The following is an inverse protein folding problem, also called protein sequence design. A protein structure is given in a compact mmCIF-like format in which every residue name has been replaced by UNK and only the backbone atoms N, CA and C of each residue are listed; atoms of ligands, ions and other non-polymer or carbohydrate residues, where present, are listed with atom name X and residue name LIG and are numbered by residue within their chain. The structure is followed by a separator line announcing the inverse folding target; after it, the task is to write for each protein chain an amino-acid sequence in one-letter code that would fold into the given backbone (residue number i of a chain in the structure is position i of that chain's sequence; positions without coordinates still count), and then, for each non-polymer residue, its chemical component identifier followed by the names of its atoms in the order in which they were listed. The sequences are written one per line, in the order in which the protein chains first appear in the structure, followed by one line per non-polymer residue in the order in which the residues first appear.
data_IF_047120953431
#
_entry.id   IF_047120953431
#
_cell.length_a   1.000
_cell.length_b   1.000
_cell.length_c   1.000
_cell.angle_alpha   90.00
_cell.angle_beta   90.00
_cell.angle_gamma   90.00
#
_symmetry.space_group_name_H-M   'P 1'
#
loop_
_entity.id
_entity.type
_entity.pdbx_description
1 polymer ?
#
# COMPACT_ATOMS: atom_id res chain seq x y z
N UNK A 1 -9.37 16.82 12.69
CA UNK A 1 -9.65 18.16 11.83
C UNK A 1 -9.82 17.37 10.24
N UNK A 2 -8.62 17.51 10.09
CA UNK A 2 -8.72 17.05 8.69
C UNK A 2 -9.59 15.61 8.36
N UNK A 3 -9.54 14.22 9.53
CA UNK A 3 -10.30 13.12 8.66
C UNK A 3 -11.77 13.65 8.54
N UNK A 4 -12.27 14.59 9.79
CA UNK A 4 -13.94 14.94 10.31
C UNK A 4 -13.97 15.82 8.45
N UNK A 5 -12.97 16.68 8.21
CA UNK A 5 -13.28 17.64 7.12
C UNK A 5 -13.41 16.33 5.99
N UNK A 6 -12.64 15.27 5.51
CA UNK A 6 -12.79 14.70 4.85
C UNK A 6 -13.97 14.00 4.68
N UNK A 7 -14.82 13.32 5.81
CA UNK A 7 -16.01 13.15 5.84
C UNK A 7 -17.37 13.89 5.06
N UNK A 8 -17.54 15.66 5.82
CA UNK A 8 -18.24 16.14 5.40
C UNK A 8 -18.46 16.53 3.90
N UNK A 9 -17.12 16.64 3.54
CA UNK A 9 -16.76 17.21 2.16
C UNK A 9 -16.79 16.26 1.16
N UNK A 10 -17.81 15.21 0.95
CA UNK A 10 -17.63 13.81 -0.02
C UNK A 10 -16.12 13.39 -0.50
N UNK A 11 -15.45 13.44 0.91
CA UNK A 11 -13.78 12.49 0.91
C UNK A 11 -13.12 13.86 0.10
N UNK A 12 -13.60 14.87 0.07
CA UNK A 12 -12.70 15.97 -0.26
C UNK A 12 -11.01 16.69 0.59
N UNK A 13 -10.34 17.27 0.25
CA UNK A 13 -9.09 17.58 1.25
C UNK A 13 -9.40 19.40 1.44
N UNK A 14 -8.89 19.85 2.38
CA UNK A 14 -8.61 21.16 2.26
C UNK A 14 -7.90 21.62 1.38
N UNK A 15 -7.95 22.81 0.57
CA UNK A 15 -7.04 23.57 -0.38
C UNK A 15 -5.76 23.32 0.16
N UNK A 16 -5.20 24.20 1.17
CA UNK A 16 -4.52 24.12 1.96
C UNK A 16 -3.40 23.17 2.66
N UNK A 17 -3.81 21.91 2.47
CA UNK A 17 -3.32 20.42 2.83
C UNK A 17 -2.30 19.94 2.05
N UNK A 18 -2.72 20.36 0.37
CA UNK A 18 -1.97 19.81 0.01
C UNK A 18 -0.28 19.95 -0.62
N UNK A 19 -0.37 21.70 -0.54
CA UNK A 19 0.99 22.79 -0.45
C UNK A 19 1.31 22.04 0.97
N UNK A 20 1.00 21.75 2.08
CA UNK A 20 1.53 21.68 3.17
C UNK A 20 2.27 19.94 3.52
N UNK A 21 1.38 19.01 2.49
CA UNK A 21 2.22 18.08 2.24
C UNK A 21 3.35 17.73 1.84
N UNK A 22 2.84 18.78 0.52
CA UNK A 22 4.69 19.05 -0.71
C UNK A 22 5.41 19.74 0.18
N UNK A 23 5.32 20.40 1.04
CA UNK A 23 6.67 20.83 2.04
C UNK A 23 7.18 20.34 2.84
N UNK A 24 6.20 19.59 3.51
CA UNK A 24 6.74 18.54 4.61
C UNK A 24 7.61 17.49 3.71
N UNK A 25 7.15 16.88 2.24
CA UNK A 25 7.80 15.92 2.14
C UNK A 25 9.23 16.57 1.30
N UNK A 26 9.43 17.71 0.68
CA UNK A 26 10.39 18.53 0.32
C UNK A 26 11.61 18.86 1.74
N UNK A 27 10.88 18.39 2.70
CA UNK A 27 11.72 18.35 4.01
C UNK A 27 12.35 17.29 4.35
N UNK A 28 11.37 16.42 4.30
CA UNK A 28 11.69 14.93 4.22
C UNK A 28 13.15 14.74 3.75
N UNK A 29 12.63 14.80 2.28
CA UNK A 29 13.53 14.46 1.16
C UNK A 29 15.26 14.84 1.56
N UNK A 30 14.69 16.89 1.41
CA UNK A 30 16.06 16.95 1.76
C UNK A 30 17.02 16.81 3.54
N UNK A 31 16.40 16.44 4.37
CA UNK A 31 16.90 15.77 5.26
C UNK A 31 17.77 14.13 5.20
N UNK A 32 16.63 13.36 4.53
CA UNK A 32 17.37 12.05 4.04
C UNK A 32 18.61 12.50 2.70
N UNK A 33 18.23 12.66 2.15
CA UNK A 33 19.15 12.79 0.79
C UNK A 33 18.69 12.13 -0.39
N UNK A 34 17.21 11.80 -0.51
CA UNK A 34 16.38 10.92 -0.99
C UNK A 34 15.02 11.63 -1.66
N UNK A 35 14.89 11.27 -2.69
CA UNK A 35 13.49 12.09 -3.34
C UNK A 35 12.77 11.02 -4.07
N UNK A 36 11.30 11.14 -3.59
CA UNK A 36 9.93 10.69 -3.95
C UNK A 36 10.02 10.02 -5.30
N UNK A 37 10.13 9.02 -5.61
CA UNK A 37 9.70 8.61 -7.44
C UNK A 37 11.70 9.21 -8.04
N UNK A 38 12.70 9.52 -7.56
CA UNK A 38 14.03 9.03 -7.58
C UNK A 38 14.40 7.73 -8.55
N UNK A 39 15.15 7.98 -9.33
CA UNK A 39 15.83 7.13 -10.02
C UNK A 39 16.87 6.67 -9.62
N UNK A 40 17.47 7.19 -8.70
CA UNK A 40 18.92 7.04 -8.06
C UNK A 40 18.90 6.34 -6.57
N UNK A 41 18.35 7.55 -6.29
CA UNK A 41 17.70 7.84 -4.41
C UNK A 41 16.47 7.50 -4.15
N UNK A 42 15.45 6.66 -4.39
CA UNK A 42 14.18 6.53 -4.23
C UNK A 42 14.04 6.77 -2.53
N UNK A 43 13.08 7.34 -2.15
CA UNK A 43 12.65 7.84 -0.87
C UNK A 43 11.49 7.06 -1.13
N UNK A 44 11.03 5.89 -0.35
CA UNK A 44 10.24 5.14 -0.03
C UNK A 44 9.42 6.05 1.43
N UNK A 45 7.90 5.67 1.23
CA UNK A 45 7.09 6.22 2.53
C UNK A 45 6.27 5.04 3.09
N UNK A 46 5.80 5.23 4.14
CA UNK A 46 4.89 4.56 4.76
C UNK A 46 3.57 5.31 5.12
N UNK A 47 2.45 4.88 4.68
CA UNK A 47 1.41 5.74 5.12
C UNK A 47 0.54 4.62 6.72
N UNK A 48 0.35 5.45 7.46
CA UNK A 48 0.02 4.99 8.87
C UNK A 48 -1.81 5.45 9.55
N UNK A 49 -2.57 5.10 9.90
CA UNK A 49 -2.94 5.87 10.92
C UNK A 49 -2.00 6.03 12.10
N UNK A 50 -2.71 7.73 12.42
CA UNK A 50 -2.84 8.39 14.21
C UNK A 50 -3.56 8.09 14.71
N UNK A 51 -4.57 7.61 14.97
CA UNK A 51 -5.68 7.76 15.61
C UNK A 51 -4.91 8.06 17.38
N UNK A 52 -5.83 8.58 18.02
CA UNK A 52 -5.83 9.24 19.59
C UNK A 52 -5.61 8.00 20.19
N UNK A 53 -6.72 7.07 19.66
CA UNK A 53 -6.29 5.55 20.86
C UNK A 53 -5.71 5.09 19.91
N UNK A 54 -4.66 3.93 20.16
CA UNK A 54 -4.20 2.91 19.76
C UNK A 54 -5.16 1.73 19.49
N UNK A 55 -5.35 1.27 18.42
CA UNK A 55 -6.40 0.54 17.80
C UNK A 55 -5.45 -0.81 16.78
N UNK A 56 -5.37 -1.69 17.17
CA UNK A 56 -4.44 -2.69 16.58
C UNK A 56 -5.35 -3.45 15.94
N UNK A 57 -4.38 -3.49 14.19
CA UNK A 57 -5.13 -4.54 13.45
C UNK A 57 -6.52 -4.00 12.89
N UNK A 58 -6.92 -2.44 13.47
CA UNK A 58 -8.01 -2.22 13.03
C UNK A 58 -8.18 -1.18 11.73
N UNK A 59 -6.94 -0.29 11.64
CA UNK A 59 -6.91 0.40 11.01
C UNK A 59 -5.53 0.11 9.33
N UNK A 60 -5.84 0.68 8.38
CA UNK A 60 -5.46 0.14 6.82
C UNK A 60 -3.82 0.83 7.02
N UNK A 61 -2.57 0.53 7.19
CA UNK A 61 -1.19 0.91 6.72
C UNK A 61 -0.69 0.49 5.30
N UNK A 62 0.23 1.67 4.23
CA UNK A 62 0.48 1.17 3.21
C UNK A 62 2.10 1.49 3.82
N UNK A 63 2.62 0.14 3.04
CA UNK A 63 4.11 0.23 3.05
C UNK A 63 4.69 0.43 1.62
N UNK A 64 6.15 0.71 1.41
CA UNK A 64 6.99 0.85 0.63
C UNK A 64 6.43 1.90 -0.74
N UNK A 65 5.42 2.83 -0.35
CA UNK A 65 4.95 3.61 -1.58
C UNK A 65 6.02 4.64 -2.08
N UNK A 66 5.48 4.62 -3.46
CA UNK A 66 7.08 5.41 -4.50
C UNK A 66 7.84 4.39 -5.02
N UNK A 67 7.20 2.90 -5.00
CA UNK A 67 7.83 1.96 -5.67
C UNK A 67 6.85 1.79 -7.19
N UNK A 68 7.62 1.59 -8.38
CA UNK A 68 7.29 2.01 -9.39
C UNK A 68 8.06 0.84 -10.27
N UNK A 69 8.04 0.52 -12.19
CA UNK A 69 8.68 -0.02 -12.62
C UNK A 69 10.23 0.29 -12.82
N UNK A 70 10.32 2.11 -12.71
CA UNK A 70 11.29 2.46 -12.63
C UNK A 70 12.22 2.65 -11.44
N UNK A 71 11.82 2.52 -10.12
CA UNK A 71 11.94 3.08 -8.78
C UNK A 71 12.88 1.80 -8.18
N UNK A 72 12.05 0.58 -8.34
CA UNK A 72 12.42 -0.81 -8.00
C UNK A 72 14.05 -1.32 -8.50
N UNK A 73 14.22 -0.56 -9.71
CA UNK A 73 15.21 -0.86 -10.24
C UNK A 73 16.99 -0.23 -9.38
N UNK A 74 16.47 1.06 -9.35
CA UNK A 74 17.13 2.12 -8.06
C UNK A 74 17.19 1.18 -6.91
N UNK A 75 16.23 0.62 -5.98
CA UNK A 75 15.95 -0.10 -4.84
C UNK A 75 16.88 -1.40 -5.16
N UNK A 76 16.77 -2.23 -6.21
CA UNK A 76 17.60 -3.45 -6.53
C UNK A 76 19.07 -3.05 -6.59
N UNK A 77 19.21 -1.62 -7.32
CA UNK A 77 20.62 -0.98 -7.54
C UNK A 77 21.40 -0.79 -6.29
N UNK A 78 20.81 0.09 -5.44
CA UNK A 78 20.78 0.70 -4.05
C UNK A 78 21.31 -0.38 -2.66
N UNK A 79 20.37 -1.49 -2.64
CA UNK A 79 20.44 -2.27 -1.74
C UNK A 79 21.64 -3.64 -2.38
N UNK A 80 21.78 -3.48 -3.50
CA UNK A 80 22.48 -4.82 -4.09
C UNK A 80 21.76 -6.47 -4.14
N UNK A 81 20.13 -6.07 -3.81
CA UNK A 81 19.61 -7.36 -3.62
C UNK A 81 18.33 -6.98 -4.77
N UNK A 82 18.39 -7.49 -5.71
CA UNK A 82 17.18 -7.38 -6.97
C UNK A 82 15.93 -8.04 -6.37
N UNK A 83 16.13 -9.28 -5.97
CA UNK A 83 15.03 -10.00 -5.37
C UNK A 83 14.15 -9.32 -4.04
N UNK A 84 15.03 -9.10 -3.21
CA UNK A 84 14.04 -7.64 -2.29
C UNK A 84 13.58 -6.93 -2.41
N UNK A 85 14.43 -6.08 -3.83
CA UNK A 85 13.71 -5.15 -4.22
C UNK A 85 12.04 -5.15 -5.19
N UNK A 86 12.11 -6.36 -6.05
CA UNK A 86 11.11 -6.63 -6.41
C UNK A 86 10.22 -7.66 -5.50
N UNK A 87 10.44 -8.08 -4.36
CA UNK A 87 9.23 -8.47 -3.51
C UNK A 87 8.92 -7.35 -2.70
N UNK A 88 9.43 -6.42 -2.29
CA UNK A 88 8.50 -4.87 -1.84
C UNK A 88 7.97 -4.46 -2.50
N UNK A 89 8.03 -4.58 -4.29
CA UNK A 89 7.54 -4.05 -4.96
C UNK A 89 6.12 -4.95 -5.30
N UNK A 90 6.23 -6.29 -5.03
CA UNK A 90 5.41 -7.16 -5.26
C UNK A 90 4.29 -7.08 -4.13
N UNK A 91 4.83 -6.59 -3.02
CA UNK A 91 3.56 -6.81 -1.76
C UNK A 91 3.57 -5.09 -1.81
N UNK A 92 3.86 -4.45 -2.48
CA UNK A 92 3.51 -2.96 -2.26
C UNK A 92 2.19 -2.47 -3.16
N UNK A 93 2.07 -3.76 -4.37
CA UNK A 93 1.07 -3.93 -5.21
C UNK A 93 -0.22 -4.73 -4.82
N UNK A 94 -0.11 -5.89 -3.83
CA UNK A 94 -0.86 -6.52 -3.01
C UNK A 94 -1.33 -5.60 -2.04
N UNK A 95 -0.63 -4.52 -1.29
CA UNK A 95 -1.50 -4.29 -0.14
C UNK A 95 -2.27 -2.87 -0.78
N UNK A 96 -1.54 -2.36 -1.72
CA UNK A 96 -2.26 -1.30 -2.48
C UNK A 96 -3.33 -1.75 -3.48
N UNK A 97 -3.30 -2.68 -3.80
CA UNK A 97 -4.08 -3.11 -5.00
C UNK A 97 -5.40 -3.32 -4.03
N UNK A 98 -5.28 -4.71 -2.63
CA UNK A 98 -6.50 -4.43 -1.77
C UNK A 98 -6.84 -3.02 -1.23
N UNK A 99 -5.85 -2.68 -0.09
CA UNK A 99 -6.35 -1.12 0.73
C UNK A 99 -6.83 0.03 -0.35
N UNK A 100 -6.39 0.15 -1.49
CA UNK A 100 -6.24 1.41 -2.09
C UNK A 100 -7.29 1.02 -3.06
N UNK A 101 -7.65 0.10 -4.12
CA UNK A 101 -7.97 -0.13 -4.97
C UNK A 101 -9.31 -1.09 -4.82
N UNK A 102 -9.45 -1.41 -4.18
CA UNK A 102 -10.48 -2.47 -3.61
C UNK A 102 -10.41 -3.85 -4.23
N UNK A 103 -9.56 -4.33 -4.60
CA UNK A 103 -9.08 -5.41 -5.46
C UNK A 103 -9.33 -6.76 -4.21
N UNK A 104 -10.56 -6.68 -3.73
CA UNK A 104 -10.56 -7.84 -2.61
C UNK A 104 -11.47 -8.77 -2.94
N UNK A 105 -11.37 -9.99 -1.81
CA UNK A 105 -12.23 -11.31 -1.96
C UNK A 105 -13.51 -11.33 -2.38
N UNK A 106 -14.28 -11.36 -3.49
CA UNK A 106 -15.82 -11.01 -3.93
C UNK A 106 -16.29 -12.56 -2.83
N UNK A 107 -17.65 -12.13 -2.92
CA UNK A 107 -18.66 -12.97 -2.39
C UNK A 107 -18.55 -14.71 -2.92
N UNK A 108 -18.21 -16.02 -2.93
CA UNK A 108 -18.17 -17.15 -3.77
C UNK A 108 -16.63 -17.22 -3.73
N UNK A 109 -15.86 -16.62 -3.42
CA UNK A 109 -14.68 -16.99 -3.71
C UNK A 109 -13.78 -17.33 -2.49
N UNK A 110 -13.22 -18.70 -2.13
CA UNK A 110 -12.33 -19.28 -1.40
C UNK A 110 -11.05 -18.35 -0.77
N UNK A 111 -10.75 -18.14 -1.41
CA UNK A 111 -9.11 -17.23 -1.27
C UNK A 111 -9.31 -16.14 -1.57
N UNK A 112 -8.48 -14.93 -1.10
CA UNK A 112 -7.84 -13.53 -1.76
C UNK A 112 -7.37 -13.66 -2.93
N UNK A 113 -7.70 -13.10 -3.56
CA UNK A 113 -7.14 -12.93 -5.71
C UNK A 113 -5.47 -12.79 -5.50
N UNK A 114 -5.18 -12.29 -5.23
CA UNK A 114 -3.66 -11.82 -5.44
C UNK A 114 -2.91 -13.41 -3.76
N UNK A 115 -3.52 -14.15 -2.85
CA UNK A 115 -3.11 -15.31 -2.26
C UNK A 115 -2.73 -16.12 -3.57
N UNK A 116 -4.38 -15.94 -4.44
CA UNK A 116 -4.77 -17.31 -5.17
C UNK A 116 -3.51 -17.34 -6.49
N UNK A 117 -3.37 -16.16 -6.79
CA UNK A 117 -2.13 -16.00 -7.71
C UNK A 117 -0.59 -16.32 -7.34
N UNK A 118 -0.40 -16.43 -6.05
CA UNK A 118 0.57 -16.64 -5.49
C UNK A 118 0.89 -18.47 -5.55
N UNK A 119 -0.57 -18.65 -5.17
CA UNK A 119 -0.69 -20.21 -5.16
C UNK A 119 -0.29 -20.70 -6.28
N UNK A 120 -1.06 -20.52 -7.37
CA UNK A 120 -1.49 -21.13 -8.49
C UNK A 120 0.06 -20.79 -9.12
N UNK A 121 1.34 -20.08 -8.97
CA UNK A 121 2.01 -20.00 -9.55
C UNK A 121 3.20 -20.78 -9.36
N UNK A 122 3.08 -20.87 -7.79
CA UNK A 122 3.49 -21.85 -7.20
C UNK A 122 3.56 -23.14 -7.51
N UNK A 123 1.90 -23.83 -7.86
CA UNK A 123 1.93 -25.26 -8.08
C UNK A 123 2.42 -25.10 -9.78
N UNK A 124 2.42 -24.32 -10.57
CA UNK A 124 2.76 -23.90 -11.49
C UNK A 124 4.36 -24.49 -11.69
N UNK A 125 5.01 -23.69 -10.83
CA UNK A 125 6.66 -23.81 -11.03
C UNK A 125 7.20 -24.78 -10.16
N UNK A 126 6.42 -25.60 -9.20
CA UNK A 126 6.71 -26.92 -8.61
C UNK A 126 5.77 -27.96 -8.47
N UNK A 127 5.06 -28.65 -9.59
CA UNK A 127 4.26 -29.44 -9.86
C UNK A 127 3.96 -30.58 -8.85
N UNK A 128 5.83 -30.90 -8.55
CA UNK A 128 5.92 -32.41 -7.84
C UNK A 128 6.02 -32.01 -5.89
N UNK A 129 5.69 -30.62 -5.80
CA UNK A 129 5.64 -30.53 -4.27
C UNK A 129 4.61 -30.82 -3.86
N UNK A 130 4.38 -31.36 -2.39
CA UNK A 130 2.87 -31.19 -1.44
C UNK A 130 3.34 -30.40 -0.92
N UNK A 131 2.37 -29.33 -0.18
CA UNK A 131 2.38 -28.59 1.03
C UNK A 131 2.59 -26.88 0.32
N UNK A 132 2.80 -25.81 1.56
CA UNK A 132 2.85 -24.96 1.73
C UNK A 132 4.63 -24.86 1.13
N UNK A 133 4.59 -23.77 -0.15
CA UNK A 133 5.75 -23.24 -1.22
C UNK A 133 6.17 -21.98 -0.29
N UNK A 134 7.32 -21.87 0.60
CA UNK A 134 7.38 -20.22 0.85
C UNK A 134 8.11 -19.42 -0.34
N UNK A 135 7.90 -18.16 -0.36
CA UNK A 135 7.79 -17.03 -1.22
C UNK A 135 9.57 -16.97 -1.45
N UNK A 136 10.11 -17.25 -0.89
CA UNK A 136 11.64 -17.04 -0.53
C UNK A 136 12.27 -17.93 -1.53
N UNK A 137 11.62 -19.10 -1.46
CA UNK A 137 12.01 -19.87 -2.96
C UNK A 137 11.96 -19.15 -4.48
N UNK A 138 11.05 -18.62 -4.56
CA UNK A 138 11.16 -17.33 -6.03
C UNK A 138 12.33 -16.57 -6.37
N UNK A 139 12.72 -17.02 -7.30
CA UNK A 139 13.84 -16.09 -7.71
C UNK A 139 13.63 -14.82 -8.67
N UNK A 140 14.13 -13.95 -8.90
CA UNK A 140 14.00 -12.37 -8.99
C UNK A 140 13.64 -12.15 -10.47
N UNK A 141 13.34 -13.21 -11.63
CA UNK A 141 12.83 -13.34 -12.57
C UNK A 141 11.05 -13.72 -12.65
N UNK A 142 11.01 -14.90 -11.34
CA UNK A 142 9.86 -15.12 -11.03
C UNK A 142 8.82 -14.36 -10.08
N UNK A 143 9.20 -13.67 -9.34
CA UNK A 143 9.02 -12.56 -8.56
C UNK A 143 8.57 -11.60 -9.36
N UNK A 144 9.33 -11.04 -10.45
CA UNK A 144 9.01 -10.10 -11.79
C UNK A 144 7.84 -10.89 -12.59
N UNK A 145 7.27 -11.80 -12.31
CA UNK A 145 6.55 -12.71 -12.82
C UNK A 145 4.80 -12.22 -12.35
N UNK A 146 5.34 -12.63 -10.99
CA UNK A 146 4.50 -12.14 -10.04
C UNK A 146 3.97 -10.97 -9.83
N UNK A 147 4.52 -9.56 -10.11
CA UNK A 147 4.48 -8.65 -10.08
C UNK A 147 3.66 -7.92 -11.79
N UNK A 148 4.05 -8.82 -12.33
CA UNK A 148 3.10 -8.51 -13.90
C UNK A 148 1.57 -9.25 -13.84
N UNK A 149 1.48 -10.34 -13.18
CA UNK A 149 0.39 -11.17 -12.65
C UNK A 149 -0.59 -10.34 -11.90
N UNK A 150 -0.51 -9.73 -10.49
CA UNK A 150 -0.81 -8.82 -9.87
C UNK A 150 -1.28 -7.23 -10.56
N UNK A 151 -0.37 -6.79 -11.14
CA UNK A 151 -0.66 -5.77 -12.38
C UNK A 151 -2.26 -5.98 -12.71
N UNK A 152 -2.13 -6.99 -14.02
CA UNK A 152 -3.09 -7.50 -14.64
C UNK A 152 -4.40 -7.82 -13.88
N UNK A 153 -4.40 -8.20 -12.90
CA UNK A 153 -5.30 -8.80 -11.52
C UNK A 153 -5.70 -7.44 -11.81
N UNK A 154 -5.31 -6.41 -10.87
CA UNK A 154 -5.80 -4.74 -10.71
C UNK A 154 -6.53 -4.04 -11.85
N UNK A 155 -5.79 -4.44 -12.73
CA UNK A 155 -6.81 -3.94 -14.03
C UNK A 155 -7.49 -4.59 -13.90
N UNK A 156 -8.09 -5.38 -13.81
CA UNK A 156 -9.37 -6.34 -14.37
C UNK A 156 -9.96 -6.21 -13.11
N UNK A 157 -9.56 -6.25 -12.19
CA UNK A 157 -10.24 -5.54 -11.02
C UNK A 157 -11.11 -4.84 -10.55
N UNK A 158 -10.14 -3.53 -10.55
CA UNK A 158 -10.35 -2.46 -10.29
C UNK A 158 -10.65 -1.13 -11.53
N UNK A 159 -10.79 -1.96 -12.73
CA UNK A 159 -11.02 -1.19 -14.40
C UNK A 159 -9.74 0.06 -14.56
N UNK A 160 -8.94 -0.07 -13.97
CA UNK A 160 -7.97 0.94 -13.88
C UNK A 160 -6.37 0.80 -13.94
N UNK A 161 -5.28 0.53 -14.30
CA UNK A 161 -3.54 0.50 -13.99
C UNK A 161 -3.33 0.71 -12.93
N UNK A 162 -2.67 -0.29 -12.32
CA UNK A 162 -1.96 0.68 -11.02
C UNK A 162 -1.01 1.70 -11.08
N UNK A 163 -1.07 2.93 -9.77
CA UNK A 163 -0.45 4.17 -10.70
C UNK A 163 1.05 3.87 -10.03
N UNK A 164 1.62 4.56 -11.23
CA UNK A 164 3.07 4.45 -11.39
C UNK A 164 3.58 5.94 -10.68
N UNK A 165 2.83 6.90 -10.60
CA UNK A 165 3.24 8.33 -10.09
C UNK A 165 2.79 8.37 -8.41
N UNK A 166 4.04 8.67 -8.41
CA UNK A 166 4.47 8.40 -6.30
C UNK A 166 3.71 9.58 -6.01
N UNK A 167 2.99 10.45 -6.33
CA UNK A 167 2.03 11.79 -5.60
C UNK A 167 0.43 10.90 -6.01
N UNK A 168 -0.02 10.56 -6.90
CA UNK A 168 -1.05 10.00 -6.56
C UNK A 168 -1.04 8.37 -5.63
N UNK A 169 -0.16 7.61 -5.92
CA UNK A 169 -0.07 6.90 -4.59
C UNK A 169 0.06 7.26 -3.37
N UNK A 170 0.17 8.22 -3.39
CA UNK A 170 0.72 9.18 -1.51
C UNK A 170 -1.01 9.55 -1.35
N UNK A 171 -1.50 9.94 -2.07
CA UNK A 171 -2.66 10.27 -2.10
C UNK A 171 -4.07 9.58 -2.24
N UNK A 172 -3.89 8.55 -2.66
CA UNK A 172 -4.73 7.30 -2.77
C UNK A 172 -4.07 6.21 -1.40
N UNK A 173 -3.31 6.66 -0.69
CA UNK A 173 -2.92 5.88 0.63
C UNK A 173 -3.76 6.66 1.71
N UNK A 174 -3.36 8.04 1.51
CA UNK A 174 -3.89 9.17 2.17
C UNK A 174 -5.36 9.06 2.67
N UNK A 175 -6.36 8.89 1.79
CA UNK A 175 -7.56 8.91 1.50
C UNK A 175 -8.51 7.12 1.88
N UNK A 176 -6.98 6.08 1.82
CA UNK A 176 -7.47 4.87 2.52
C UNK A 176 -7.80 4.68 3.51
N UNK A 177 -6.31 5.48 4.41
CA UNK A 177 -6.73 5.81 5.68
C UNK A 177 -7.41 6.26 6.52
N UNK A 178 -7.92 7.45 5.59
CA UNK A 178 -8.77 8.19 6.56
C UNK A 178 -9.93 7.24 6.04
N UNK A 179 -10.11 6.34 5.54
CA UNK A 179 -11.14 5.69 4.89
C UNK A 179 -11.98 4.69 6.24
N UNK A 180 -10.38 4.16 6.48
CA UNK A 180 -10.32 3.01 7.38
C UNK A 180 -11.02 3.13 8.17
N UNK A 181 -10.98 4.39 9.49
CA UNK A 181 -11.33 4.62 10.21
C UNK A 181 -12.83 4.43 10.19
N UNK A 182 -13.57 4.35 9.30
CA UNK A 182 -15.10 3.57 9.09
C UNK A 182 -15.52 2.06 8.22
N UNK A 183 -14.11 1.48 8.55
CA UNK A 183 -14.11 0.52 8.01
C UNK A 183 -14.82 -0.50 9.33
N UNK A 184 -15.69 -1.78 8.84
CA UNK A 184 -16.44 -2.50 9.85
C UNK A 184 -15.35 -2.88 11.28
N UNK A 185 -14.10 -3.11 11.31
CA UNK A 185 -13.03 -3.82 12.07
C UNK A 185 -13.40 -2.18 13.15
N UNK A 186 -12.82 -1.34 12.32
CA UNK A 186 -13.14 -0.12 13.30
C UNK A 186 -14.24 0.19 13.56
N UNK A 187 -14.93 0.11 13.25
CA UNK A 187 -16.57 0.46 13.94
C UNK A 187 -16.75 -0.44 14.85
N UNK A 188 -16.45 -1.62 14.78
CA UNK A 188 -16.65 -2.85 15.76
C UNK A 188 -15.91 -2.39 17.41
N UNK A 189 -14.70 -2.14 16.75
CA UNK A 189 -13.59 -1.56 17.67
C UNK A 189 -14.14 -0.75 18.83
N UNK A 190 -14.15 0.45 18.00
CA UNK A 190 -14.46 1.34 18.87
C UNK A 190 -15.89 1.34 19.42
N UNK A 191 -17.11 0.86 19.03
CA UNK A 191 -18.07 0.49 19.91
C UNK A 191 -17.86 -0.19 21.53
N UNK A 192 -16.94 -1.42 21.02
CA UNK A 192 -16.18 -2.03 22.05
C UNK A 192 -15.76 -1.42 23.29
N UNK A 193 -15.01 -0.44 22.85
CA UNK A 193 -14.14 0.45 23.51
C UNK A 193 -14.63 2.10 24.09
N UNK A 194 -15.73 2.46 23.74
CA UNK A 194 -16.43 3.66 23.81
C UNK A 194 -15.94 4.68 23.45
N UNK A 195 -15.23 4.31 22.35
CA UNK A 195 -14.40 5.74 21.15
C UNK A 195 -15.05 6.40 20.45
N UNK A 196 -15.36 7.70 20.63
CA UNK A 196 -16.22 8.55 19.19
C UNK A 196 -15.36 8.73 18.37
N UNK A 197 -16.86 8.14 17.34
CA UNK A 197 -16.42 8.49 16.06
C UNK A 197 -15.87 9.74 15.57
N UNK A 198 -16.51 10.43 16.33
CA UNK A 198 -16.01 12.44 15.97
C UNK A 198 -14.70 12.08 16.14
N UNK A 199 -13.68 11.35 16.95
CA UNK A 199 -12.26 11.64 16.69
C UNK A 199 -11.89 11.71 15.84
N UNK A 200 -12.19 10.67 14.69
CA UNK A 200 -11.12 10.62 13.65
C UNK A 200 -10.27 10.01 14.17
N UNK A 201 -9.15 9.91 12.78
CA UNK A 201 -7.59 9.68 12.39
C UNK A 201 -6.80 10.85 12.31
N UNK A 202 -5.55 10.50 12.37
CA UNK A 202 -4.64 11.69 11.87
C UNK A 202 -4.68 10.44 10.74
N UNK A 203 -3.27 10.93 10.20
CA UNK A 203 -2.45 10.09 8.62
C UNK A 203 -0.87 10.21 8.64
N UNK A 204 0.04 9.86 9.22
CA UNK A 204 1.21 9.28 9.43
C UNK A 204 1.92 8.89 8.22
N UNK A 205 2.81 10.09 7.57
CA UNK A 205 3.37 9.69 6.58
C UNK A 205 5.15 9.53 6.85
N UNK A 206 5.56 8.22 6.84
CA UNK A 206 6.76 8.26 7.31
C UNK A 206 7.72 7.63 6.43
N UNK A 207 9.47 7.88 5.92
CA UNK A 207 10.37 7.49 5.36
C UNK A 207 10.69 5.96 6.08
N UNK A 208 10.79 5.20 4.74
CA UNK A 208 11.48 3.82 4.82
C UNK A 208 13.03 3.69 4.88
#
# INVERSE_FOLDING_TARGET
EVCTYFYANKQSYPKVLEEQVRASVARTEKQLGKKLGDLKKPLLLSVRSGARDSMPGMMDTILNLGLNDETVEALATSSGNARFAWDCYRRFIQMYGDVVMGVQKLQGEEHDPFEHIIDSYKEELFPKEKGEIDDNRLNVSQVKELVSRFKALVKKRAGSDFPTCPWEQLWGSVGAVFGSWMNDRANVYRRKYGIPASWGTAVNVQAM
#
